data_IF_645504800764
#
_entry.id   IF_645504800764
#
_cell.length_a   1.000
_cell.length_b   1.000
_cell.length_c   1.000
_cell.angle_alpha   90.00
_cell.angle_beta   90.00
_cell.angle_gamma   90.00
#
_symmetry.space_group_name_H-M   'P 1'
#
loop_
_entity.id
_entity.type
_entity.pdbx_description
1 polymer ?
#
# COMPACT_ATOMS: atom_id res chain seq x y z
N UNK A 1 -3.21 11.66 -38.52
CA UNK A 1 -3.05 10.90 -38.95
C UNK A 1 -3.19 9.64 -37.05
N UNK A 2 -4.07 8.69 -36.89
CA UNK A 2 -4.28 8.36 -35.65
C UNK A 2 -2.76 7.51 -34.76
N UNK A 3 -3.22 7.67 -33.55
CA UNK A 3 -2.53 7.10 -32.67
C UNK A 3 -4.01 6.30 -32.05
N UNK A 4 -4.03 4.76 -32.25
CA UNK A 4 -4.62 3.77 -32.04
C UNK A 4 -4.94 3.62 -30.50
N UNK A 5 -5.84 4.05 -29.54
CA UNK A 5 -5.97 3.80 -28.41
C UNK A 5 -6.37 2.33 -27.82
N UNK A 6 -5.13 1.00 -27.60
CA UNK A 6 -5.48 0.55 -27.28
C UNK A 6 -6.19 -0.26 -25.72
N UNK A 7 -7.38 -0.19 -25.98
CA UNK A 7 -8.46 -0.77 -25.01
C UNK A 7 -7.94 -2.48 -24.40
N UNK A 8 -7.70 -2.56 -23.26
CA UNK A 8 -7.56 -4.08 -23.45
C UNK A 8 -9.33 -4.02 -22.14
N UNK A 9 -10.04 -5.15 -22.63
CA UNK A 9 -11.19 -5.10 -22.35
C UNK A 9 -11.10 -6.55 -21.33
N UNK A 10 -11.81 -5.76 -20.11
CA UNK A 10 -12.06 -6.16 -19.08
C UNK A 10 -13.13 -7.50 -19.94
N UNK A 11 -13.15 -8.56 -18.60
CA UNK A 11 -13.82 -10.00 -19.00
C UNK A 11 -13.12 -11.20 -20.10
N UNK A 12 -12.75 -11.92 -18.93
CA UNK A 12 -13.10 -13.59 -19.21
C UNK A 12 -11.99 -14.16 -17.96
N UNK A 13 -12.77 -14.35 -16.95
CA UNK A 13 -13.16 -15.39 -16.15
C UNK A 13 -14.29 -15.56 -15.55
N UNK A 14 -15.13 -16.14 -16.18
CA UNK A 14 -16.23 -16.86 -15.71
C UNK A 14 -17.07 -17.87 -16.78
N UNK A 15 -16.04 -19.21 -17.00
CA UNK A 15 -17.24 -20.18 -17.31
C UNK A 15 -16.93 -21.88 -17.40
N UNK A 16 -17.19 -22.05 -15.82
CA UNK A 16 -16.44 -23.82 -16.47
C UNK A 16 -17.53 -24.32 -17.59
N UNK A 17 -16.76 -25.21 -17.69
CA UNK A 17 -17.61 -25.99 -19.18
C UNK A 17 -17.30 -27.42 -19.18
N UNK A 18 -17.91 -28.14 -18.81
CA UNK A 18 -17.75 -29.72 -18.84
C UNK A 18 -17.98 -30.22 -20.11
N UNK A 19 -16.08 -30.37 -19.99
CA UNK A 19 -15.88 -31.66 -21.35
C UNK A 19 -15.00 -31.99 -20.98
N UNK A 20 -15.07 -33.62 -19.96
CA UNK A 20 -14.05 -34.50 -20.05
C UNK A 20 -13.69 -35.53 -21.19
N UNK A 21 -12.97 -34.77 -21.48
CA UNK A 21 -12.11 -35.73 -22.74
C UNK A 21 -10.98 -36.39 -21.87
N UNK A 22 -10.95 -37.91 -21.76
CA UNK A 22 -10.29 -38.84 -21.57
C UNK A 22 -8.91 -38.75 -22.81
N UNK A 23 -7.79 -38.44 -22.01
CA UNK A 23 -6.71 -38.41 -22.66
C UNK A 23 -5.95 -39.72 -22.30
N UNK A 24 -5.60 -40.13 -23.61
CA UNK A 24 -4.62 -41.71 -22.77
C UNK A 24 -3.94 -41.68 -21.88
N UNK A 25 -3.86 -42.52 -20.79
CA UNK A 25 -2.80 -43.24 -20.42
C UNK A 25 -1.53 -43.18 -20.42
N UNK A 26 -0.30 -42.14 -20.30
CA UNK A 26 0.98 -42.23 -20.44
C UNK A 26 2.06 -41.05 -21.09
N UNK A 27 1.47 -39.46 -20.19
CA UNK A 27 2.79 -38.82 -20.17
C UNK A 27 2.65 -38.39 -18.85
N UNK A 28 3.34 -38.77 -17.28
CA UNK A 28 3.63 -38.30 -16.56
C UNK A 28 4.57 -36.58 -16.59
N UNK A 29 3.22 -35.75 -16.72
CA UNK A 29 3.91 -34.64 -16.54
C UNK A 29 4.50 -34.19 -15.19
N UNK A 30 5.88 -33.89 -15.23
CA UNK A 30 6.55 -34.14 -13.55
C UNK A 30 5.72 -32.85 -13.14
N UNK A 31 5.05 -32.78 -11.87
CA UNK A 31 4.56 -31.58 -11.35
C UNK A 31 6.10 -30.76 -11.59
N UNK A 32 6.04 -29.88 -11.95
CA UNK A 32 7.32 -28.94 -11.68
C UNK A 32 7.08 -28.81 -10.24
N UNK A 33 7.93 -29.03 -9.23
CA UNK A 33 7.83 -28.76 -7.87
C UNK A 33 8.71 -27.15 -7.72
N UNK A 34 7.82 -26.15 -7.01
CA UNK A 34 8.79 -25.06 -6.41
C UNK A 34 9.55 -25.39 -5.66
N UNK A 35 10.12 -25.97 -4.78
CA UNK A 35 11.03 -25.98 -4.45
C UNK A 35 12.35 -26.20 -5.19
N UNK A 36 12.29 -27.35 -6.06
CA UNK A 36 13.39 -28.03 -7.19
C UNK A 36 13.88 -26.54 -7.79
N UNK A 37 12.69 -25.30 -8.43
CA UNK A 37 12.68 -24.82 -9.51
C UNK A 37 13.74 -23.53 -8.38
N UNK A 38 13.52 -22.84 -7.33
CA UNK A 38 14.14 -22.24 -5.99
C UNK A 38 15.73 -22.87 -5.52
N UNK A 39 16.08 -24.20 -5.67
CA UNK A 39 16.77 -24.93 -5.02
C UNK A 39 18.09 -23.69 -5.30
N UNK A 40 18.85 -23.34 -5.78
CA UNK A 40 20.22 -22.39 -6.19
C UNK A 40 19.53 -20.88 -6.72
N UNK A 41 18.39 -20.05 -5.93
CA UNK A 41 18.36 -18.99 -6.08
C UNK A 41 19.14 -18.30 -4.80
N UNK A 42 19.04 -19.14 -3.64
CA UNK A 42 19.80 -18.51 -2.82
C UNK A 42 18.46 -18.19 -1.61
N UNK A 43 16.93 -17.96 -2.37
CA UNK A 43 16.03 -17.86 -1.35
C UNK A 43 15.84 -19.26 -0.26
N UNK A 44 15.74 -19.07 0.66
CA UNK A 44 14.58 -19.82 2.10
C UNK A 44 13.60 -19.88 1.69
N UNK A 45 12.93 -20.87 1.68
CA UNK A 45 11.96 -21.74 1.87
C UNK A 45 11.25 -21.84 3.02
N UNK A 46 9.85 -21.52 3.09
CA UNK A 46 8.84 -21.99 4.09
C UNK A 46 7.68 -22.35 3.60
N UNK A 47 7.18 -23.66 3.82
CA UNK A 47 5.99 -23.90 3.39
C UNK A 47 5.03 -24.06 4.51
N UNK A 48 3.60 -23.83 4.29
CA UNK A 48 2.73 -23.41 4.81
C UNK A 48 2.36 -22.07 6.14
N UNK A 49 3.29 -21.34 5.27
CA UNK A 49 3.26 -19.85 5.97
C UNK A 49 1.87 -19.07 6.05
N UNK A 50 1.03 -18.58 7.34
CA UNK A 50 0.05 -18.14 7.29
C UNK A 50 0.64 -16.34 6.77
N UNK A 51 0.02 -16.45 5.79
CA UNK A 51 0.08 -14.61 5.20
C UNK A 51 -0.04 -13.60 6.31
N UNK A 52 -0.96 -14.00 7.38
CA UNK A 52 -1.42 -13.10 8.22
C UNK A 52 -0.14 -12.79 9.21
N UNK A 53 0.67 -13.53 9.24
CA UNK A 53 2.01 -13.37 10.28
C UNK A 53 2.69 -12.33 9.25
N UNK A 54 2.66 -11.81 8.04
CA UNK A 54 3.42 -11.36 7.04
C UNK A 54 2.56 -10.09 6.34
N UNK A 55 1.51 -9.81 7.90
CA UNK A 55 0.92 -8.35 6.52
C UNK A 55 -0.16 -7.35 7.96
N UNK A 56 0.37 -6.53 8.32
CA UNK A 56 -0.35 -5.54 8.91
C UNK A 56 -1.51 -5.39 9.60
N UNK A 57 -2.60 -6.16 8.62
CA UNK A 57 -3.96 -6.60 8.58
C UNK A 57 -3.99 -7.94 9.45
N UNK A 58 -3.31 -8.98 9.46
CA UNK A 58 -3.14 -9.81 10.05
C UNK A 58 -3.88 -10.80 9.92
N UNK A 59 -4.32 -10.84 8.31
CA UNK A 59 -5.38 -11.61 7.65
C UNK A 59 -4.90 -12.29 6.57
N UNK A 60 -5.31 -13.76 5.97
CA UNK A 60 -4.47 -14.27 4.97
C UNK A 60 -4.06 -15.82 5.13
N UNK A 61 -4.39 -16.30 4.26
CA UNK A 61 -4.43 -18.10 4.47
C UNK A 61 -2.91 -18.53 3.98
N UNK A 62 -2.92 -19.98 3.94
CA UNK A 62 -1.46 -20.07 4.11
C UNK A 62 -0.92 -19.87 2.74
N UNK A 63 0.49 -20.02 2.43
CA UNK A 63 1.06 -19.95 1.58
C UNK A 63 3.01 -20.79 1.54
N UNK A 64 3.34 -20.76 0.11
CA UNK A 64 4.54 -21.41 0.17
C UNK A 64 5.43 -19.92 0.11
N UNK A 65 6.62 -19.44 0.78
CA UNK A 65 7.17 -18.46 0.81
C UNK A 65 8.73 -18.70 0.39
N UNK A 66 9.14 -18.07 -0.14
CA UNK A 66 10.61 -17.67 -1.10
C UNK A 66 11.16 -16.57 -0.35
N UNK A 67 11.36 -16.35 0.62
CA UNK A 67 12.23 -15.31 1.72
C UNK A 67 13.46 -14.94 1.15
N UNK A 68 13.62 -13.85 0.10
CA UNK A 68 14.96 -13.54 -0.47
C UNK A 68 15.75 -12.59 0.30
N UNK A 69 17.00 -12.70 1.27
CA UNK A 69 17.41 -11.88 1.90
C UNK A 69 18.61 -10.70 1.06
N UNK A 70 18.53 -11.18 0.06
CA UNK A 70 19.79 -10.37 -1.13
C UNK A 70 18.91 -10.18 -2.22
N UNK A 71 19.22 -8.95 -2.83
CA UNK A 71 18.68 -8.62 -4.50
C UNK A 71 19.40 -9.62 -5.30
N UNK A 72 20.38 -10.67 -5.10
CA UNK A 72 20.74 -11.98 -6.52
C UNK A 72 19.60 -13.10 -6.21
N UNK A 73 18.93 -13.01 -4.89
CA UNK A 73 18.32 -14.04 -3.85
C UNK A 73 17.34 -13.91 -5.20
N UNK A 74 16.15 -12.37 -4.59
CA UNK A 74 15.64 -11.87 -5.12
C UNK A 74 15.46 -11.99 -6.40
N UNK A 75 16.08 -11.53 -7.58
CA UNK A 75 16.22 -11.71 -9.09
C UNK A 75 16.02 -12.80 -9.65
N UNK A 76 17.16 -14.06 -8.47
CA UNK A 76 17.08 -15.29 -8.98
C UNK A 76 16.00 -15.84 -9.35
N UNK A 77 14.80 -15.87 -8.07
CA UNK A 77 14.10 -16.39 -7.72
C UNK A 77 12.84 -15.99 -8.65
N UNK A 78 12.34 -14.91 -8.77
CA UNK A 78 11.95 -13.92 -9.56
C UNK A 78 11.83 -14.81 -11.19
N UNK A 79 12.50 -14.53 -11.68
CA UNK A 79 13.02 -15.25 -13.06
C UNK A 79 12.86 -16.52 -13.15
N UNK A 80 13.34 -17.10 -12.26
CA UNK A 80 13.21 -18.96 -11.64
C UNK A 80 11.75 -18.95 -11.98
N UNK A 81 10.66 -18.59 -11.27
CA UNK A 81 9.55 -18.95 -11.41
C UNK A 81 8.77 -18.19 -12.60
N UNK A 82 9.09 -16.95 -12.93
CA UNK A 82 8.49 -16.65 -14.01
C UNK A 82 8.85 -17.97 -15.63
N UNK A 83 9.90 -17.91 -15.42
CA UNK A 83 10.66 -19.17 -16.89
C UNK A 83 9.62 -20.38 -16.25
N UNK A 84 9.24 -20.68 -15.39
CA UNK A 84 8.75 -21.99 -15.08
C UNK A 84 6.97 -21.78 -14.82
N UNK A 85 6.35 -20.64 -15.68
CA UNK A 85 5.03 -20.25 -15.36
C UNK A 85 4.17 -20.09 -13.77
N UNK A 86 4.75 -20.00 -12.60
CA UNK A 86 4.39 -20.01 -11.49
C UNK A 86 4.29 -19.12 -11.35
N UNK A 87 2.69 -18.75 -10.24
CA UNK A 87 2.10 -17.33 -10.08
C UNK A 87 2.78 -16.80 -8.89
N UNK A 88 3.30 -15.56 -9.13
CA UNK A 88 4.04 -15.04 -8.13
C UNK A 88 3.23 -13.58 -7.19
N UNK A 89 3.38 -13.64 -6.12
CA UNK A 89 2.89 -12.39 -4.91
C UNK A 89 3.90 -12.57 -4.81
N UNK A 90 4.29 -10.94 -4.65
CA UNK A 90 5.65 -9.86 -3.72
C UNK A 90 5.03 -9.41 -3.07
N UNK A 91 5.92 -9.55 -1.65
CA UNK A 91 5.22 -9.65 -0.50
C UNK A 91 6.65 -8.94 -0.23
N UNK A 92 6.62 -7.70 0.82
CA UNK A 92 7.67 -6.78 1.80
C UNK A 92 6.98 -6.84 3.35
N UNK A 93 6.97 -5.66 3.25
CA UNK A 93 6.61 -5.25 4.58
C UNK A 93 4.85 -5.24 4.78
N UNK A 94 4.32 -5.82 3.88
CA UNK A 94 2.69 -6.57 4.33
C UNK A 94 1.58 -5.37 4.89
N UNK A 95 1.95 -3.82 4.14
CA UNK A 95 1.17 -3.23 5.17
C UNK A 95 0.39 -2.32 4.43
N UNK A 96 0.13 -2.88 3.24
CA UNK A 96 -0.68 -2.56 2.53
C UNK A 96 -1.81 -3.71 1.69
N UNK A 97 -1.42 -4.69 2.30
CA UNK A 97 -2.61 -6.13 1.63
C UNK A 97 -3.75 -6.79 2.20
N UNK A 98 -4.80 -7.13 1.61
CA UNK A 98 -5.86 -7.98 2.16
C UNK A 98 -5.88 -9.25 1.37
N UNK A 99 -5.01 -9.73 2.26
CA UNK A 99 -5.27 -11.50 1.45
C UNK A 99 -5.79 -12.21 1.69
N UNK A 100 -7.25 -12.84 0.88
CA UNK A 100 -7.96 -14.17 1.47
C UNK A 100 -7.60 -15.24 2.50
N UNK A 101 -8.90 -15.53 3.04
CA UNK A 101 -8.25 -16.89 4.16
C UNK A 101 -8.25 -18.00 3.34
N UNK A 102 -8.29 -18.03 2.28
CA UNK A 102 -7.49 -19.46 1.47
C UNK A 102 -5.96 -19.34 0.73
N UNK A 103 -5.19 -18.38 1.05
CA UNK A 103 -3.64 -18.07 1.26
C UNK A 103 -3.69 -17.63 -0.43
N UNK A 104 -2.70 -18.35 -1.06
CA UNK A 104 -2.10 -17.67 -2.65
C UNK A 104 -1.53 -19.22 -2.92
N UNK A 105 -1.82 -19.53 -4.01
CA UNK A 105 -1.60 -20.56 -4.74
C UNK A 105 -0.84 -20.51 -6.19
N UNK A 106 0.50 -19.84 -5.38
CA UNK A 106 1.74 -20.00 -6.18
C UNK A 106 2.99 -19.82 -4.81
N UNK A 107 3.42 -18.94 -5.39
CA UNK A 107 5.09 -18.75 -4.29
C UNK A 107 4.99 -17.06 -3.86
N UNK A 108 5.15 -16.93 -3.10
CA UNK A 108 4.97 -15.66 -2.35
C UNK A 108 6.55 -15.41 -1.94
N UNK A 109 6.84 -14.03 -2.68
CA UNK A 109 8.35 -14.02 -2.74
C UNK A 109 8.11 -13.05 -1.95
N UNK A 110 8.54 -13.26 -0.90
CA UNK A 110 9.28 -12.14 0.67
C UNK A 110 10.45 -11.41 -0.24
N UNK A 111 10.72 -10.28 0.03
CA UNK A 111 11.19 -9.36 -0.63
C UNK A 111 11.96 -9.05 0.98
N UNK A 112 13.17 -9.58 1.37
CA UNK A 112 13.44 -9.39 3.02
C UNK A 112 14.76 -8.61 3.01
N UNK A 113 15.26 -8.25 1.72
CA UNK A 113 16.74 -7.31 1.80
C UNK A 113 16.35 -5.97 2.62
N UNK A 114 17.82 -5.67 3.29
CA UNK A 114 17.70 -4.73 4.72
C UNK A 114 18.85 -3.76 3.94
N UNK A 115 19.12 -3.28 3.19
CA UNK A 115 21.04 -2.51 3.24
C UNK A 115 20.48 -1.09 3.04
N UNK A 116 20.91 -0.33 3.83
CA UNK A 116 20.59 1.24 4.07
C UNK A 116 21.94 1.62 3.84
N UNK A 117 22.14 2.75 2.92
CA UNK A 117 23.52 3.69 2.78
C UNK A 117 23.10 4.50 2.76
N UNK A 118 23.60 5.90 3.79
CA UNK A 118 23.60 6.75 3.90
C UNK A 118 24.53 7.22 2.76
N UNK A 119 24.56 8.47 2.30
CA UNK A 119 25.16 9.25 1.53
C UNK A 119 24.81 10.64 1.20
N UNK A 120 26.21 11.23 0.74
CA UNK A 120 26.12 12.69 1.19
C UNK A 120 25.09 13.78 0.29
N UNK A 121 24.05 14.26 1.09
CA UNK A 121 22.61 14.85 0.66
C UNK A 121 22.07 13.41 0.18
N UNK A 122 21.42 12.47 0.65
CA UNK A 122 20.74 11.28 0.33
C UNK A 122 20.64 10.15 0.75
N UNK A 123 20.07 9.33 0.55
CA UNK A 123 19.97 7.76 1.02
C UNK A 123 19.45 6.59 -0.19
N UNK A 124 20.44 4.93 -0.03
CA UNK A 124 19.87 4.13 -0.67
C UNK A 124 19.43 3.47 -0.04
N UNK A 125 18.52 2.85 -0.22
CA UNK A 125 17.47 1.67 0.26
C UNK A 125 17.39 0.40 -0.50
N UNK A 126 18.07 -0.71 -0.20
CA UNK A 126 17.02 -1.75 -0.15
C UNK A 126 15.56 -1.63 -0.32
N UNK A 127 14.94 -2.88 -0.69
CA UNK A 127 13.44 -2.51 -1.28
C UNK A 127 12.56 -2.96 -0.15
N UNK A 128 13.51 -3.89 0.56
CA UNK A 128 12.67 -4.35 1.66
C UNK A 128 13.02 -3.95 3.08
N UNK A 129 14.32 -2.99 3.11
CA UNK A 129 14.05 -2.00 4.32
C UNK A 129 13.12 -1.40 4.78
N UNK A 130 13.08 -1.97 6.29
CA UNK A 130 12.00 -1.02 6.95
C UNK A 130 12.34 0.61 6.88
N UNK A 131 10.94 0.53 5.92
CA UNK A 131 10.57 2.05 5.60
C UNK A 131 11.12 3.52 7.11
N UNK A 132 10.43 3.16 8.05
CA UNK A 132 10.86 4.20 8.94
C UNK A 132 12.08 3.67 10.04
N UNK A 133 12.37 2.95 9.63
CA UNK A 133 13.98 2.61 10.38
C UNK A 133 15.30 3.32 8.54
N UNK A 134 14.62 3.40 7.98
CA UNK A 134 15.30 4.48 6.45
C UNK A 134 15.25 5.86 7.30
N UNK A 135 13.63 6.23 7.31
CA UNK A 135 13.60 7.64 7.78
C UNK A 135 14.26 8.53 8.98
N UNK A 136 14.41 7.04 10.17
CA UNK A 136 14.95 7.67 11.06
C UNK A 136 16.63 7.40 11.27
N UNK A 137 17.06 6.53 10.30
CA UNK A 137 18.73 6.34 9.68
C UNK A 137 18.75 7.88 9.20
N UNK A 138 18.16 8.26 8.09
CA UNK A 138 18.72 9.52 7.46
C UNK A 138 18.38 10.69 8.59
N UNK A 139 17.15 11.18 9.66
CA UNK A 139 16.89 11.86 10.60
C UNK A 139 18.21 12.04 11.89
N UNK A 140 18.40 10.62 12.22
CA UNK A 140 19.95 11.02 13.13
C UNK A 140 21.34 10.78 12.18
N UNK A 141 21.55 11.07 10.91
CA UNK A 141 22.67 11.51 9.93
C UNK A 141 22.18 12.84 9.81
N UNK A 142 21.45 13.89 10.85
CA UNK A 142 20.85 15.34 10.22
C UNK A 142 20.79 15.26 8.64
N UNK A 143 20.35 14.75 7.87
CA UNK A 143 19.84 14.80 6.65
C UNK A 143 17.72 15.29 7.12
N UNK A 144 17.50 16.04 6.02
CA UNK A 144 15.68 16.40 6.07
C UNK A 144 15.18 16.02 5.08
N UNK A 145 13.86 15.89 4.96
CA UNK A 145 12.43 15.61 3.54
C UNK A 145 11.99 14.51 3.95
N UNK A 146 12.25 13.49 4.56
CA UNK A 146 11.51 12.29 4.60
C UNK A 146 10.67 11.94 6.12
N UNK A 147 10.93 13.19 7.14
CA UNK A 147 10.48 13.52 8.57
C UNK A 147 9.14 13.52 8.68
N UNK A 148 8.43 14.10 7.64
CA UNK A 148 6.81 13.56 7.43
C UNK A 148 6.48 12.48 6.81
N UNK A 149 7.24 11.59 6.46
CA UNK A 149 6.76 10.05 6.18
C UNK A 149 7.07 9.15 7.58
N UNK A 150 7.78 9.97 8.50
CA UNK A 150 7.81 8.71 9.57
C UNK A 150 6.54 8.00 9.90
N UNK A 151 7.07 6.88 10.63
CA UNK A 151 5.97 5.91 11.11
C UNK A 151 5.29 5.44 10.35
N UNK A 152 4.94 5.51 8.97
CA UNK A 152 4.18 4.72 7.70
C UNK A 152 4.84 3.06 7.78
N UNK A 153 3.95 2.36 8.09
CA UNK A 153 4.55 0.87 8.40
C UNK A 153 4.70 0.65 7.05
N UNK A 154 5.66 -0.54 6.38
CA UNK A 154 6.03 -0.84 4.97
C UNK A 154 7.57 -0.99 4.95
N UNK A 155 7.63 -1.17 3.57
CA UNK A 155 9.43 -0.87 2.69
C UNK A 155 9.64 0.25 2.12
N UNK A 156 10.90 0.33 1.96
CA UNK A 156 11.25 1.24 1.19
C UNK A 156 10.83 1.46 -0.22
N UNK A 157 10.74 -0.24 -0.97
CA UNK A 157 10.52 -0.43 -2.15
C UNK A 157 8.99 -0.65 -2.73
N UNK A 158 8.27 0.03 -1.36
CA UNK A 158 6.80 -0.07 -1.50
C UNK A 158 6.51 1.50 -1.36
N UNK A 159 7.33 2.11 -1.21
CA UNK A 159 7.41 3.59 -1.16
C UNK A 159 7.34 4.22 -2.55
N UNK A 160 7.15 4.22 -3.77
CA UNK A 160 7.51 4.49 -4.92
C UNK A 160 5.87 3.70 -5.59
N UNK A 161 5.46 2.52 -5.37
CA UNK A 161 4.30 2.13 -6.13
C UNK A 161 3.42 2.81 -6.58
N UNK A 162 2.99 3.38 -4.70
CA UNK A 162 1.54 4.27 -4.76
C UNK A 162 1.92 5.64 -4.47
N UNK A 163 3.09 5.81 -4.61
CA UNK A 163 3.64 7.51 -4.01
C UNK A 163 3.41 7.30 -2.96
N UNK A 164 3.45 7.07 -2.17
CA UNK A 164 3.29 6.80 -0.23
C UNK A 164 3.76 8.99 0.09
N UNK A 165 2.22 9.05 0.41
CA UNK A 165 2.42 10.45 1.11
C UNK A 165 2.11 10.77 2.39
N UNK A 166 2.58 11.29 3.08
CA UNK A 166 1.75 11.79 4.36
C UNK A 166 1.86 13.31 4.81
N UNK A 167 1.24 14.59 5.59
CA UNK A 167 1.87 15.98 5.70
C UNK A 167 1.83 16.71 5.54
N UNK A 168 1.58 16.27 3.76
CA UNK A 168 2.12 17.41 2.44
C UNK A 168 3.70 17.00 1.99
N UNK A 169 3.50 16.11 2.37
CA UNK A 169 5.07 15.70 1.86
C UNK A 169 4.71 14.16 0.88
N UNK A 170 5.66 13.78 -0.25
CA UNK A 170 4.76 12.57 -0.89
C UNK A 170 6.50 12.05 -1.50
N UNK A 171 6.93 10.74 -1.47
CA UNK A 171 8.24 10.21 -1.95
C UNK A 171 8.58 10.92 -3.10
N UNK A 172 7.78 11.29 -4.21
CA UNK A 172 7.95 11.50 -5.89
C UNK A 172 9.17 12.97 -5.58
N UNK A 173 8.45 13.67 -4.76
CA UNK A 173 9.12 15.16 -4.48
C UNK A 173 11.11 14.93 -3.81
N UNK A 174 11.06 13.73 -3.33
CA UNK A 174 12.41 13.51 -2.92
C UNK A 174 13.26 12.19 -3.51
N UNK A 175 12.36 11.49 -4.57
CA UNK A 175 12.85 10.21 -5.17
C UNK A 175 13.80 10.65 -6.36
N UNK A 176 15.39 10.31 -6.08
CA UNK A 176 16.44 10.73 -7.20
C UNK A 176 15.40 9.43 -8.56
N UNK A 177 16.16 8.19 -8.05
CA UNK A 177 15.73 6.97 -8.82
C UNK A 177 15.43 5.77 -8.05
N UNK A 178 14.67 4.54 -8.83
CA UNK A 178 14.37 3.43 -8.32
C UNK A 178 15.28 2.08 -9.63
N UNK A 179 15.90 1.74 -8.59
CA UNK A 179 16.72 0.48 -9.47
C UNK A 179 15.49 -0.65 -9.60
N UNK A 180 14.93 -0.98 -10.77
CA UNK A 180 13.53 -2.14 -11.41
C UNK A 180 14.41 -3.49 -12.14
N UNK A 181 13.73 -4.68 -11.46
CA UNK A 181 14.01 -5.98 -12.70
C UNK A 181 12.49 -5.76 -13.49
N UNK A 182 12.50 -5.87 -14.24
CA UNK A 182 12.24 -6.13 -15.42
C UNK A 182 11.56 -7.71 -15.56
N UNK A 183 10.30 -7.82 -15.68
CA UNK A 183 10.41 -9.74 -15.60
C UNK A 183 9.93 -9.80 -16.99
N UNK A 184 9.58 -9.53 -17.69
CA UNK A 184 9.63 -10.03 -19.05
C UNK A 184 10.74 -10.17 -19.50
N UNK A 185 11.60 -9.43 -19.57
CA UNK A 185 13.21 -9.32 -19.56
C UNK A 185 13.91 -10.11 -18.94
N UNK A 186 14.17 -9.80 -17.72
CA UNK A 186 14.68 -10.14 -16.26
C UNK A 186 16.09 -9.62 -16.15
N UNK A 187 15.90 -8.29 -16.90
CA UNK A 187 16.91 -6.95 -16.96
C UNK A 187 16.80 -5.97 -15.56
N UNK A 188 17.63 -5.82 -15.37
CA UNK A 188 17.75 -4.45 -14.25
C UNK A 188 18.34 -3.10 -14.24
N UNK A 189 17.41 -2.24 -14.50
CA UNK A 189 18.23 -0.56 -14.95
C UNK A 189 17.43 0.12 -13.45
N UNK A 190 17.77 1.48 -13.63
CA UNK A 190 17.46 2.50 -12.64
C UNK A 190 16.57 3.26 -13.85
N UNK A 191 15.55 3.52 -13.41
CA UNK A 191 14.67 4.49 -14.05
C UNK A 191 14.55 6.07 -12.86
N UNK A 192 14.44 6.59 -13.37
CA UNK A 192 13.79 8.36 -13.05
C UNK A 192 12.59 8.68 -12.49
N UNK A 193 12.29 9.15 -11.75
CA UNK A 193 10.73 9.67 -11.39
C UNK A 193 9.75 10.11 -12.32
N UNK A 194 10.29 10.74 -13.02
CA UNK A 194 9.38 10.61 -14.60
C UNK A 194 9.35 9.56 -15.26
N UNK A 195 9.79 8.82 -15.19
CA UNK A 195 9.19 7.28 -15.61
C UNK A 195 8.22 6.73 -14.93
N UNK A 196 8.22 7.10 -13.92
CA UNK A 196 7.32 6.56 -13.06
C UNK A 196 5.59 6.94 -12.94
N UNK A 197 5.43 8.39 -13.45
CA UNK A 197 4.20 8.86 -13.89
C UNK A 197 3.39 8.92 -12.38
N UNK A 198 4.03 9.16 -11.25
CA UNK A 198 3.75 9.53 -10.26
C UNK A 198 2.58 10.27 -10.36
N UNK A 199 1.21 10.27 -9.70
CA UNK A 199 0.43 10.53 -9.20
C UNK A 199 -0.67 10.47 -7.63
N UNK A 200 -1.46 10.83 -7.50
CA UNK A 200 -2.14 10.77 -6.04
C UNK A 200 -2.50 9.25 -5.71
N UNK A 201 -1.53 8.54 -4.69
CA UNK A 201 -1.27 7.33 -4.72
C UNK A 201 -1.59 6.74 -5.60
N UNK A 202 -0.68 6.73 -6.85
CA UNK A 202 -0.50 6.25 -8.08
C UNK A 202 0.54 6.43 -8.49
N UNK A 203 1.30 5.25 -9.15
CA UNK A 203 2.32 5.55 -10.46
C UNK A 203 2.41 4.11 -11.35
N UNK A 204 2.52 4.04 -12.25
CA UNK A 204 2.85 2.68 -13.23
C UNK A 204 2.90 1.32 -12.85
N UNK A 205 3.71 1.80 -11.57
CA UNK A 205 3.95 0.60 -10.76
C UNK A 205 2.55 -0.34 -10.32
N UNK A 206 1.80 0.90 -9.79
CA UNK A 206 0.26 0.09 -9.13
C UNK A 206 -0.30 -0.75 -9.99
N UNK A 207 -1.26 -1.52 -9.57
CA UNK A 207 -1.92 -2.89 -10.05
C UNK A 207 -0.53 -3.45 -11.40
N UNK A 208 0.63 -3.31 -11.52
CA UNK A 208 1.17 -4.41 -12.61
C UNK A 208 2.29 -4.68 -11.66
N UNK A 209 2.02 -6.44 -12.66
CA UNK A 209 2.94 -7.41 -11.97
C UNK A 209 4.67 -7.42 -12.61
N UNK A 210 4.55 -6.35 -13.57
CA UNK A 210 5.92 -6.83 -14.70
C UNK A 210 7.05 -6.07 -14.42
N UNK A 211 7.09 -5.68 -13.13
CA UNK A 211 8.10 -4.89 -12.78
C UNK A 211 8.48 -5.43 -11.37
N UNK A 212 9.98 -5.28 -10.46
CA UNK A 212 9.83 -5.95 -8.92
C UNK A 212 10.93 -4.51 -8.69
N UNK A 213 10.61 -3.65 -7.85
CA UNK A 213 11.30 -2.74 -7.40
C UNK A 213 12.42 -3.21 -6.39
N UNK A 214 13.68 -3.17 -6.87
CA UNK A 214 14.87 -3.92 -6.34
C UNK A 214 15.68 -2.63 -5.25
N UNK A 215 16.16 -1.47 -4.92
CA UNK A 215 16.39 -0.26 -4.45
C UNK A 215 15.53 1.07 -4.80
N UNK A 216 15.72 1.96 -3.69
CA UNK A 216 15.28 3.43 -3.99
C UNK A 216 16.32 4.36 -3.38
N UNK A 217 16.42 5.44 -4.22
CA UNK A 217 17.84 6.56 -3.78
C UNK A 217 16.51 7.88 -3.65
N UNK A 218 16.92 8.50 -2.63
CA UNK A 218 16.70 9.52 -2.23
C UNK A 218 17.27 10.87 -2.07
N UNK A 219 16.90 11.77 -2.75
CA UNK A 219 18.06 13.19 -2.66
C UNK A 219 17.22 14.01 -1.62
N UNK A 220 18.04 14.10 -0.70
CA UNK A 220 17.65 15.03 0.68
C UNK A 220 18.62 16.34 1.49
N UNK A 221 17.50 16.89 2.23
CA UNK A 221 18.35 18.21 2.63
C UNK A 221 19.52 18.32 3.65
N UNK A 222 20.92 18.16 3.31
CA UNK A 222 22.08 18.21 4.16
C UNK A 222 22.26 19.15 5.21
N UNK A 223 20.97 20.48 5.44
CA UNK A 223 21.15 21.43 6.40
C UNK A 223 19.85 20.49 7.50
N UNK A 224 19.69 19.75 7.60
CA UNK A 224 19.09 18.81 8.55
C UNK A 224 17.65 19.34 8.96
N UNK A 225 17.30 20.05 7.54
CA UNK A 225 15.97 21.16 7.91
C UNK A 225 14.89 20.23 6.92
N UNK A 226 13.46 20.24 7.81
CA UNK A 226 12.51 19.66 6.89
C UNK A 226 12.23 19.99 5.78
N UNK A 227 11.20 19.53 4.99
CA UNK A 227 10.79 20.29 3.71
C UNK A 227 9.06 20.93 4.11
N UNK A 228 9.15 22.44 3.67
CA UNK A 228 7.99 23.36 4.23
C UNK A 228 7.08 22.53 4.78
N UNK A 229 6.45 23.24 5.69
CA UNK A 229 4.99 21.94 6.37
C UNK A 229 3.87 23.41 5.66
N UNK A 230 2.81 22.36 5.20
CA UNK A 230 2.06 22.95 4.96
C UNK A 230 0.64 22.33 5.22
N UNK A 231 1.02 21.37 6.00
CA UNK A 231 -0.04 20.70 6.54
C UNK A 231 -0.27 21.03 8.16
N UNK A 232 -1.87 21.93 8.19
CA UNK A 232 -1.80 22.76 9.30
C UNK A 232 -1.78 22.11 10.94
N UNK A 233 -2.34 20.73 10.86
CA UNK A 233 -2.13 20.31 12.08
C UNK A 233 -0.68 19.93 12.48
N UNK A 234 -0.07 19.19 11.38
CA UNK A 234 1.71 19.51 11.49
C UNK A 234 2.08 20.99 12.20
N UNK A 235 1.94 21.69 11.47
CA UNK A 235 2.67 22.72 11.38
C UNK A 235 2.72 23.69 12.83
N UNK A 236 1.17 23.62 13.31
CA UNK A 236 0.67 23.88 14.84
C UNK A 236 1.45 23.16 15.21
N UNK A 237 1.62 22.13 15.48
CA UNK A 237 2.14 20.63 16.12
C UNK A 237 4.02 21.41 16.70
N UNK A 238 4.71 21.49 15.87
CA UNK A 238 5.70 22.52 15.87
C UNK A 238 5.94 23.53 16.11
N UNK A 239 4.97 24.74 15.77
CA UNK A 239 4.69 26.05 15.84
C UNK A 239 5.29 26.53 14.67
N UNK A 240 5.04 25.92 13.79
CA UNK A 240 5.33 26.62 12.51
C UNK A 240 4.16 27.51 11.82
N UNK A 241 4.62 28.79 11.00
CA UNK A 241 4.30 29.24 10.28
C UNK A 241 3.56 28.44 8.93
N UNK A 242 2.61 28.64 8.22
CA UNK A 242 2.68 28.13 7.14
C UNK A 242 3.51 27.99 5.85
N UNK A 243 4.04 26.81 5.18
CA UNK A 243 5.22 26.62 4.51
C UNK A 243 6.80 27.31 4.92
N UNK A 244 6.64 27.04 6.69
CA UNK A 244 8.03 27.19 7.49
C UNK A 244 8.50 25.99 7.53
N UNK A 245 10.12 25.82 7.53
CA UNK A 245 10.87 24.46 7.75
C UNK A 245 11.16 24.23 9.15
N UNK A 246 10.99 23.39 9.90
CA UNK A 246 11.96 23.27 11.18
C UNK A 246 12.84 22.23 11.45
N UNK A 247 13.44 21.78 12.16
CA UNK A 247 14.41 20.50 12.54
C UNK A 247 13.59 19.26 11.98
N UNK A 248 14.56 18.62 11.10
CA UNK A 248 13.79 17.34 11.41
C UNK A 248 13.69 16.35 11.66
N UNK A 249 14.23 16.33 13.43
CA UNK A 249 14.01 15.81 13.97
C UNK A 249 12.76 15.71 15.00
N UNK A 250 12.71 17.67 15.13
CA UNK A 250 11.58 18.02 15.70
C UNK A 250 10.15 17.45 14.83
N UNK A 251 10.21 17.01 13.81
CA UNK A 251 9.26 17.67 12.90
C UNK A 251 8.72 15.59 12.98
N UNK A 252 9.78 14.75 12.59
CA UNK A 252 9.67 13.31 13.26
C UNK A 252 8.70 12.95 14.38
N UNK A 253 9.11 13.81 15.49
CA UNK A 253 8.95 13.62 16.72
C UNK A 253 7.12 13.80 17.01
N UNK A 254 6.93 14.97 16.02
CA UNK A 254 5.65 15.36 16.00
C UNK A 254 4.75 14.11 15.26
N UNK A 255 5.11 14.53 14.29
CA UNK A 255 4.50 13.43 13.40
C UNK A 255 4.25 11.84 13.79
N UNK A 256 5.20 11.57 14.26
CA UNK A 256 5.15 10.18 15.57
C UNK A 256 3.88 10.51 16.08
N UNK A 257 4.15 11.32 17.17
CA UNK A 257 3.22 11.71 18.40
C UNK A 257 1.40 11.53 17.43
N UNK A 258 1.49 12.43 16.69
CA UNK A 258 0.11 12.82 15.65
C UNK A 258 -0.55 11.21 15.07
N UNK A 259 0.27 10.62 14.12
CA UNK A 259 0.15 9.11 13.82
C UNK A 259 0.02 8.11 15.04
N UNK A 260 0.51 8.15 15.97
CA UNK A 260 0.21 7.41 17.41
C UNK A 260 -1.11 7.88 17.79
N UNK A 261 -1.57 8.80 17.97
CA UNK A 261 -2.93 9.29 18.59
C UNK A 261 -3.83 8.86 17.54
N UNK A 262 -3.80 8.66 16.31
CA UNK A 262 -4.45 7.96 15.36
C UNK A 262 -4.69 6.18 15.21
N UNK A 263 -4.03 5.68 16.12
CA UNK A 263 -3.80 4.14 15.63
C UNK A 263 -2.43 4.26 14.02
N UNK A 264 -1.98 4.90 13.45
CA UNK A 264 -1.26 4.94 12.49
C UNK A 264 0.08 4.22 12.21
N UNK A 265 0.63 3.73 13.67
CA UNK A 265 2.02 3.76 13.94
C UNK A 265 1.69 1.97 14.57
N UNK A 266 2.44 1.33 13.85
CA UNK A 266 2.23 0.00 14.47
C UNK A 266 2.44 -0.36 15.17
N UNK A 267 1.93 -1.21 16.21
CA UNK A 267 1.97 -1.42 18.10
C UNK A 267 1.44 -3.25 18.32
N UNK A 268 1.97 -4.12 17.75
CA UNK A 268 1.80 -5.24 18.35
C UNK A 268 0.43 -5.43 19.50
N UNK A 269 0.86 -4.49 20.43
CA UNK A 269 0.17 -4.42 21.51
C UNK A 269 -1.84 -3.77 21.42
N UNK A 270 -1.71 -3.01 20.47
CA UNK A 270 -2.91 -2.24 20.54
C UNK A 270 -3.81 -2.61 19.16
N UNK A 271 -4.46 -3.17 18.96
CA UNK A 271 -5.53 -3.51 17.63
C UNK A 271 -5.88 -2.37 17.08
N UNK A 272 -5.40 -1.35 17.01
CA UNK A 272 -5.70 -0.11 16.20
C UNK A 272 -5.16 0.05 15.26
N UNK A 273 -3.99 -0.71 15.89
CA UNK A 273 -3.22 -0.39 14.65
C UNK A 273 -2.85 -1.70 13.33
N UNK A 274 -3.67 -2.77 14.13
CA UNK A 274 -3.47 -3.91 12.95
C UNK A 274 -4.73 -3.63 11.89
N UNK A 275 -3.90 -2.94 10.53
CA UNK A 275 -4.99 -2.13 9.56
C UNK A 275 -3.81 -2.22 8.56
N UNK A 276 -4.24 -1.94 7.49
CA UNK A 276 -3.55 -1.65 6.18
C UNK A 276 -3.88 -0.06 6.29
N UNK A 277 -3.60 0.54 7.11
CA UNK A 277 -3.62 2.01 7.10
C UNK A 277 -5.23 2.86 6.60
N UNK A 278 -5.18 4.23 5.94
CA UNK A 278 -6.55 4.35 5.24
C UNK A 278 -7.32 3.39 4.52
N UNK A 279 -8.04 2.57 4.66
CA UNK A 279 -8.43 1.72 3.95
C UNK A 279 -8.85 2.07 2.40
N UNK A 280 -9.96 3.61 2.32
CA UNK A 280 -10.38 3.79 1.03
C UNK A 280 -9.52 4.81 1.38
N UNK A 281 -9.57 5.38 -0.05
CA UNK A 281 -8.91 6.60 -0.73
C UNK A 281 -9.70 8.11 -1.10
N UNK A 282 -9.59 9.25 -0.41
CA UNK A 282 -10.22 9.93 -0.73
C UNK A 282 -10.79 9.90 -1.93
N UNK A 283 -12.22 9.64 -2.60
CA UNK A 283 -12.75 10.07 -3.54
C UNK A 283 -12.93 11.46 -4.63
N UNK A 284 -12.48 11.31 -5.54
CA UNK A 284 -12.43 12.32 -6.41
C UNK A 284 -13.78 12.74 -7.25
N UNK A 285 -14.37 13.37 -7.35
CA UNK A 285 -15.30 13.88 -8.24
C UNK A 285 -15.71 14.53 -8.96
N UNK A 286 -16.10 13.99 -10.24
CA UNK A 286 -16.05 15.05 -11.23
C UNK A 286 -16.77 15.99 -11.47
N UNK A 287 -16.47 17.12 -12.53
CA UNK A 287 -16.77 18.51 -12.04
C UNK A 287 -18.30 18.51 -12.01
N UNK A 288 -19.17 17.32 -13.35
CA UNK A 288 -20.46 17.49 -13.53
C UNK A 288 -21.15 17.09 -12.22
N UNK A 289 -20.88 16.27 -11.24
CA UNK A 289 -21.29 15.78 -10.24
C UNK A 289 -21.12 16.38 -9.32
N UNK A 290 -20.49 17.05 -8.88
CA UNK A 290 -19.94 17.66 -7.77
C UNK A 290 -21.47 18.02 -7.00
N UNK A 291 -22.46 19.46 -7.53
CA UNK A 291 -23.26 19.73 -7.37
C UNK A 291 -23.99 18.72 -6.69
N UNK A 292 -24.47 17.30 -7.54
CA UNK A 292 -25.30 16.46 -7.43
C UNK A 292 -25.10 15.86 -5.77
N UNK A 293 -23.30 15.92 -5.32
CA UNK A 293 -23.11 15.19 -4.48
C UNK A 293 -22.82 16.40 -3.23
N UNK A 294 -23.26 17.47 -3.92
CA UNK A 294 -23.26 18.19 -2.32
C UNK A 294 -24.45 18.70 -2.05
N UNK A 295 -25.70 18.22 -3.11
CA UNK A 295 -26.88 18.11 -2.11
C UNK A 295 -27.11 17.34 -1.82
N UNK A 296 -26.66 15.89 -2.43
CA UNK A 296 -27.40 14.56 -1.60
C UNK A 296 -26.85 14.72 0.07
N UNK A 297 -25.61 15.38 0.29
CA UNK A 297 -24.87 15.82 1.08
C UNK A 297 -25.53 16.30 2.73
N UNK A 298 -25.93 18.03 2.25
CA UNK A 298 -26.62 18.76 2.49
C UNK A 298 -27.93 17.91 2.66
N UNK A 299 -28.53 17.57 2.36
CA UNK A 299 -30.10 16.57 2.33
C UNK A 299 -29.59 15.45 3.68
N UNK A 300 -28.60 15.21 4.21
CA UNK A 300 -28.67 14.02 5.08
C UNK A 300 -27.93 15.00 6.38
N UNK A 301 -26.89 15.81 6.11
CA UNK A 301 -26.12 16.35 7.64
C UNK A 301 -26.33 17.71 7.78
N UNK A 302 -27.48 18.01 6.50
CA UNK A 302 -27.78 19.79 6.64
C UNK A 302 -26.99 20.63 6.20
N UNK A 303 -26.57 21.25 6.96
CA UNK A 303 -25.22 22.86 6.94
C UNK A 303 -24.08 22.70 7.20
N UNK A 304 -24.01 21.32 7.36
CA UNK A 304 -22.45 20.83 7.72
C UNK A 304 -21.38 20.80 6.58
N UNK A 305 -20.37 21.82 6.40
CA UNK A 305 -19.27 21.60 5.38
C UNK A 305 -18.73 20.31 5.31
N UNK A 306 -18.45 19.80 4.06
CA UNK A 306 -17.95 18.05 3.98
C UNK A 306 -16.62 19.37 3.58
N UNK A 307 -15.26 18.57 4.19
CA UNK A 307 -13.63 19.28 3.51
C UNK A 307 -13.79 18.46 2.17
N UNK A 308 -13.29 19.35 1.40
CA UNK A 308 -12.82 19.20 -0.17
C UNK A 308 -11.69 20.20 -0.49
N UNK A 309 -10.66 19.02 -1.53
CA UNK A 309 -9.36 19.63 -1.81
C UNK A 309 -9.40 19.61 -3.14
N UNK A 310 -8.75 20.36 -3.96
CA UNK A 310 -8.66 20.29 -5.39
C UNK A 310 -7.82 19.36 -5.95
N UNK A 311 -8.39 19.00 -6.99
CA UNK A 311 -7.34 17.82 -8.21
C UNK A 311 -7.76 18.39 -9.42
N UNK A 312 -6.45 17.56 -9.84
CA UNK A 312 -6.96 18.04 -11.54
C UNK A 312 -8.20 17.09 -12.09
N UNK A 313 -8.55 15.85 -11.84
CA UNK A 313 -10.25 15.79 -12.48
C UNK A 313 -11.33 15.83 -11.58
N UNK A 314 -11.27 16.95 -10.93
CA UNK A 314 -11.96 17.45 -9.87
C UNK A 314 -12.25 17.84 -8.56
N UNK A 315 -12.82 17.33 -7.41
CA UNK A 315 -12.97 17.81 -6.42
C UNK A 315 -12.94 16.84 -5.34
N UNK A 316 -11.90 16.68 -4.57
CA UNK A 316 -11.52 15.73 -3.74
C UNK A 316 -12.23 15.83 -2.10
N UNK A 317 -12.81 14.94 -2.01
CA UNK A 317 -13.63 14.80 -0.82
C UNK A 317 -13.40 14.02 0.77
N UNK A 318 -13.38 14.50 1.38
CA UNK A 318 -12.66 13.28 2.75
C UNK A 318 -13.57 12.10 2.97
N UNK A 319 -12.99 11.36 2.50
CA UNK A 319 -14.08 9.33 2.82
C UNK A 319 -14.00 10.04 4.34
N UNK A 320 -13.09 9.88 5.26
CA UNK A 320 -13.23 10.02 6.95
C UNK A 320 -14.70 11.06 7.15
N UNK A 321 -14.74 11.44 6.43
CA UNK A 321 -15.93 12.29 7.14
C UNK A 321 -17.13 12.08 6.59
N UNK A 322 -17.12 11.65 4.99
CA UNK A 322 -18.12 10.88 4.60
C UNK A 322 -18.96 9.70 5.10
N UNK A 323 -17.78 8.93 5.73
CA UNK A 323 -17.80 7.52 6.32
C UNK A 323 -18.92 7.95 7.74
N UNK A 324 -18.57 9.10 8.48
CA UNK A 324 -18.73 9.38 9.99
C UNK A 324 -20.37 10.11 9.88
N UNK A 325 -20.21 10.99 8.79
CA UNK A 325 -21.77 11.08 8.27
C UNK A 325 -22.35 10.19 7.40
N UNK A 326 -22.03 9.11 7.27
CA UNK A 326 -22.98 8.20 6.33
C UNK A 326 -23.29 7.08 7.61
N UNK A 327 -22.66 7.57 9.01
CA UNK A 327 -23.29 6.87 10.49
C UNK A 327 -22.39 5.83 10.67
N UNK A 328 -21.21 5.80 10.61
CA UNK A 328 -20.16 4.51 10.69
C UNK A 328 -19.52 5.57 11.35
N UNK A 329 -19.36 5.55 12.84
CA UNK A 329 -18.54 6.21 13.78
C UNK A 329 -17.37 5.40 14.11
N UNK A 330 -16.28 5.84 14.73
CA UNK A 330 -15.71 5.05 15.45
C UNK A 330 -15.73 3.56 16.36
N UNK A 331 -15.31 2.79 15.89
CA UNK A 331 -15.64 1.30 16.65
C UNK A 331 -16.72 0.79 16.03
N UNK A 332 -17.20 1.31 14.86
CA UNK A 332 -18.68 0.48 14.19
C UNK A 332 -17.89 -1.11 13.80
N UNK A 333 -19.20 -2.19 13.94
CA UNK A 333 -20.35 -2.12 14.63
C UNK A 333 -20.57 -2.28 15.56
N UNK A 334 -18.98 -2.20 16.17
CA UNK A 334 -19.47 -2.79 17.88
C UNK A 334 -18.30 -3.29 19.11
N UNK A 335 -18.59 -3.17 19.62
CA UNK A 335 -17.15 -3.79 20.95
C UNK A 335 -17.26 -5.67 20.05
N UNK A 336 -17.84 -6.58 19.92
CA UNK A 336 -18.04 -8.31 19.94
C UNK A 336 -17.59 -7.93 18.49
N UNK A 337 -17.43 -7.05 17.96
CA UNK A 337 -16.86 -7.27 15.93
C UNK A 337 -15.95 -8.02 16.34
N UNK A 338 -15.13 -8.77 15.39
CA UNK A 338 -14.01 -9.17 14.73
C UNK A 338 -13.01 -8.05 14.20
N UNK A 339 -13.89 -7.63 13.09
CA UNK A 339 -13.53 -6.71 12.49
C UNK A 339 -14.24 -5.79 12.27
N UNK A 340 -13.46 -4.09 12.66
CA UNK A 340 -14.19 -3.06 12.80
C UNK A 340 -13.82 -1.65 12.76
N UNK A 341 -14.19 -0.29 12.15
CA UNK A 341 -13.51 0.62 11.88
C UNK A 341 -12.53 1.06 13.16
N UNK A 342 -11.47 1.67 13.14
CA UNK A 342 -10.64 1.77 14.47
C UNK A 342 -11.37 2.93 15.08
N UNK A 343 -11.11 2.46 16.42
CA UNK A 343 -11.60 3.68 17.54
C UNK A 343 -10.97 4.76 17.07
N UNK A 344 -9.78 4.66 16.60
CA UNK A 344 -8.87 6.29 16.58
C UNK A 344 -8.94 7.14 15.38
N UNK A 345 -9.38 5.97 14.31
CA UNK A 345 -9.56 6.69 12.96
C UNK A 345 -10.28 5.89 12.11
N UNK A 346 -11.55 6.69 12.09
CA UNK A 346 -12.82 5.94 10.65
C UNK A 346 -12.06 5.61 9.67
N UNK A 347 -11.00 6.16 8.88
CA UNK A 347 -10.83 5.39 7.91
C UNK A 347 -9.81 3.64 8.34
N UNK A 348 -9.48 3.51 9.24
CA UNK A 348 -8.97 2.39 9.51
C UNK A 348 -9.83 1.49 9.43
N UNK A 349 -10.00 0.16 8.75
CA UNK A 349 -10.35 -1.11 9.27
C UNK A 349 -9.53 -2.02 9.91
N UNK A 350 -9.42 -2.36 11.03
CA UNK A 350 -8.70 -2.75 12.12
C UNK A 350 -9.41 -4.10 12.24
N UNK A 351 -8.71 -5.63 12.58
CA UNK A 351 -8.70 -6.63 12.97
C UNK A 351 -8.53 -6.93 14.68
N UNK A 352 -9.45 -7.28 15.22
CA UNK A 352 -9.79 -7.17 16.85
C UNK A 352 -9.00 -8.61 17.15
N UNK A 353 -7.83 -9.03 16.38
CA UNK A 353 -7.44 -10.72 16.86
C UNK A 353 -7.54 -11.54 16.35
N UNK A 354 -9.36 -11.57 16.08
CA UNK A 354 -9.73 -12.97 15.79
C UNK A 354 -10.61 -13.14 14.52
N UNK A 355 -10.08 -11.57 13.45
CA UNK A 355 -10.62 -11.47 12.03
C UNK A 355 -10.37 -12.28 11.27
N UNK A 356 -11.53 -12.75 10.61
CA UNK A 356 -10.58 -13.31 9.33
C UNK A 356 -10.93 -12.47 8.02
N UNK A 357 -10.28 -12.38 6.56
CA UNK A 357 -10.59 -11.62 5.42
C UNK A 357 -11.67 -11.29 5.03
N UNK A 358 -12.51 -12.59 5.08
CA UNK A 358 -14.13 -12.56 4.67
C UNK A 358 -14.97 -11.32 6.17
N UNK A 359 -14.57 -11.10 7.36
CA UNK A 359 -15.12 -10.22 8.00
C UNK A 359 -14.57 -8.54 7.80
N UNK A 360 -13.36 -8.66 7.65
CA UNK A 360 -12.99 -6.99 6.70
C UNK A 360 -13.37 -6.85 5.06
N UNK A 361 -13.64 -7.59 4.81
CA UNK A 361 -14.83 -7.65 3.49
C UNK A 361 -15.88 -7.08 3.74
N UNK A 362 -16.84 -7.68 4.85
CA UNK A 362 -17.76 -7.53 4.97
C UNK A 362 -17.98 -5.68 5.04
N UNK A 363 -17.17 -6.15 6.21
CA UNK A 363 -17.09 -4.16 6.59
C UNK A 363 -17.04 -3.65 5.90
N UNK A 364 -15.76 -3.97 4.84
CA UNK A 364 -15.40 -2.97 3.93
C UNK A 364 -16.75 -2.84 3.14
N UNK A 365 -17.13 -3.93 2.19
CA UNK A 365 -18.73 -3.24 1.74
C UNK A 365 -19.96 -2.89 2.37
N UNK A 366 -19.82 -3.08 3.44
CA UNK A 366 -21.18 -2.46 4.33
C UNK A 366 -20.93 -1.01 4.20
N UNK A 367 -19.44 -0.43 4.57
CA UNK A 367 -19.00 0.95 4.81
C UNK A 367 -18.92 1.54 3.70
N UNK A 368 -18.55 0.85 2.50
CA UNK A 368 -18.72 1.78 0.68
C UNK A 368 -20.48 2.11 0.47
N UNK A 369 -21.32 0.67 0.46
CA UNK A 369 -21.93 0.37 0.12
C UNK A 369 -23.26 2.07 0.75
N UNK A 370 -22.82 1.95 2.18
CA UNK A 370 -24.08 2.81 3.20
C UNK A 370 -23.51 4.38 2.35
N UNK A 371 -21.77 4.38 2.05
CA UNK A 371 -21.67 6.27 1.62
C UNK A 371 -22.15 5.75 0.45
N UNK A 372 -22.31 5.43 -0.49
CA UNK A 372 -22.89 5.13 -1.54
C UNK A 372 -24.12 5.30 -2.13
N UNK A 373 -25.39 4.72 -1.04
CA UNK A 373 -26.36 4.91 -1.00
C UNK A 373 -26.90 6.05 -0.63
N UNK A 374 -25.76 6.91 0.64
CA UNK A 374 -26.17 7.92 0.99
C UNK A 374 -26.20 9.42 0.30
N UNK A 375 -24.76 9.15 0.16
CA UNK A 375 -23.95 10.31 -1.37
C UNK A 375 -23.91 10.07 -2.72
N UNK A 376 -24.15 8.99 -2.51
CA UNK A 376 -23.60 8.86 -4.33
C UNK A 376 -22.76 8.40 -4.61
N UNK A 377 -22.02 8.28 -3.61
CA UNK A 377 -20.20 8.39 -3.96
C UNK A 377 -19.77 6.76 -3.56
N UNK A 378 -19.40 5.93 -4.28
CA UNK A 378 -18.74 4.93 -4.23
C UNK A 378 -17.26 5.18 -3.77
N UNK A 379 -16.87 4.69 -3.02
CA UNK A 379 -15.02 4.68 -2.09
C UNK A 379 -14.60 3.32 -2.18
N UNK A 380 -13.28 3.80 -3.19
CA UNK A 380 -12.26 2.91 -3.95
C UNK A 380 -11.40 2.76 -2.86
N UNK A 381 -11.30 1.13 -2.63
CA UNK A 381 -10.35 0.54 -1.48
C UNK A 381 -8.78 1.40 -1.96
N UNK A 382 -7.80 1.44 -1.16
CA UNK A 382 -6.42 2.01 -1.36
C UNK A 382 -5.21 0.64 -1.11
N UNK A 383 -5.90 -0.29 -0.24
CA UNK A 383 -5.14 -1.83 0.06
C UNK A 383 -5.05 -2.73 -1.60
N UNK A 384 -3.79 -3.31 -1.74
CA UNK A 384 -4.40 -4.68 -2.76
C UNK A 384 -4.89 -5.97 -2.09
N UNK A 385 -5.91 -6.34 -3.00
CA UNK A 385 -6.48 -7.33 -2.75
C UNK A 385 -5.79 -8.55 -3.31
N UNK A 386 -5.69 -9.94 -2.79
CA UNK A 386 -5.06 -11.27 -3.04
C UNK A 386 -6.46 -12.09 -2.55
N UNK A 387 -6.94 -12.86 -3.71
CA UNK A 387 -7.84 -14.01 -3.66
C UNK A 387 -9.68 -13.61 -2.96
N UNK A 388 -9.64 -12.31 -2.25
CA UNK A 388 -10.83 -11.93 -2.11
C UNK A 388 -11.22 -10.58 -3.30
N UNK A 389 -12.68 -10.08 -3.22
CA UNK A 389 -13.20 -9.44 -4.06
C UNK A 389 -14.16 -8.57 -3.23
N UNK A 390 -13.87 -6.96 -3.79
CA UNK A 390 -14.55 -5.97 -2.63
C UNK A 390 -15.84 -5.17 -3.14
#
# INVERSE_FOLDING_TARGET
>A
MGVGALICRRDEYSSVSPFARTLPCGVRTSRVVPSDILADTGARLRADVRLAELTTLRVGGPALVAECATTEALVASVRALDAAGIPVLLLAGGSNLLIGDDGFDGVVVRVATTGVEIRDGGVLAEAGANWDAVVRATVAAGLGGLECLSGIPGSAGATPVQNVGAYGAEVANLLRRVRLLDRATGETRWVEPVELGFGYRTSVLKHRADAVVLAVEFALRADGSSVPLRYGELASAVGAADGESRPAAQVRDAVLRLRAGKGMVLDPADHDTWSAGSFFTNPVVAPERVAQVRAAIAAHVGSATVPTYPAPDGVKFSAGWLIERAGFAKGFPGAEAPARLSTKHTLALTNRGAATAADLVALARTVRDGVAERFGITLEPEPVTVGVTL
#
